data_IF_491817864117
#
_entry.id   IF_491817864117
#
_cell.length_a   1.000
_cell.length_b   1.000
_cell.length_c   1.000
_cell.angle_alpha   90.00
_cell.angle_beta   90.00
_cell.angle_gamma   90.00
#
_symmetry.space_group_name_H-M   'P 1'
#
loop_
_entity.id
_entity.type
_entity.pdbx_description
1 polymer ?
#
# COMPACT_ATOMS: atom_id res chain seq x y z
N UNK A 1 26.31 -11.38 -22.59
CA UNK A 1 25.69 -11.09 -21.05
C UNK A 1 25.07 -12.02 -20.68
N UNK A 2 24.94 -12.69 -19.92
CA UNK A 2 23.80 -13.62 -18.95
C UNK A 2 22.60 -12.85 -18.58
N UNK A 3 21.88 -12.83 -19.28
CA UNK A 3 20.34 -12.09 -18.74
C UNK A 3 19.67 -12.86 -17.95
N UNK A 4 19.78 -14.40 -18.02
CA UNK A 4 19.00 -14.86 -16.83
C UNK A 4 19.24 -15.15 -15.47
N UNK A 5 20.12 -14.58 -15.01
CA UNK A 5 20.87 -14.20 -13.73
C UNK A 5 19.75 -12.80 -13.02
N UNK A 6 19.34 -11.85 -14.33
CA UNK A 6 18.45 -10.88 -13.89
C UNK A 6 17.08 -11.61 -13.20
N UNK A 7 16.51 -12.29 -14.28
CA UNK A 7 14.99 -13.13 -14.22
C UNK A 7 14.86 -13.75 -13.03
N UNK A 8 15.98 -13.96 -12.03
CA UNK A 8 15.20 -14.57 -11.36
C UNK A 8 13.82 -14.25 -10.60
N UNK A 9 13.11 -14.91 -9.93
CA UNK A 9 11.81 -13.99 -9.20
C UNK A 9 12.57 -13.64 -8.07
N UNK A 10 11.96 -12.49 -8.24
CA UNK A 10 12.75 -11.53 -6.88
C UNK A 10 11.38 -11.01 -6.34
N UNK A 11 10.86 -10.89 -5.15
CA UNK A 11 10.21 -9.92 -4.61
C UNK A 11 9.76 -8.75 -5.34
N UNK A 12 8.30 -8.82 -6.60
CA UNK A 12 8.69 -7.44 -6.98
C UNK A 12 7.52 -6.82 -6.39
N UNK A 13 7.72 -6.39 -5.28
CA UNK A 13 6.29 -5.87 -4.42
C UNK A 13 7.00 -4.44 -5.11
N UNK A 14 6.06 -3.64 -5.24
CA UNK A 14 5.31 -1.71 -5.51
C UNK A 14 5.59 -1.16 -3.95
N UNK A 15 6.44 -0.41 -3.71
CA UNK A 15 6.04 0.68 -2.22
C UNK A 15 5.34 2.25 -3.11
N UNK A 16 4.60 2.69 -3.45
CA UNK A 16 4.60 4.14 -3.29
C UNK A 16 4.33 5.15 -2.12
N UNK A 17 4.98 6.20 -1.94
CA UNK A 17 4.64 7.22 -1.15
C UNK A 17 4.82 8.66 -2.01
N UNK A 18 3.75 9.05 -1.27
CA UNK A 18 3.49 10.90 -1.56
C UNK A 18 3.03 12.06 -0.24
N UNK A 19 3.85 12.83 -0.01
CA UNK A 19 3.55 14.06 0.69
C UNK A 19 2.90 15.22 0.49
N UNK A 20 2.46 15.51 1.20
CA UNK A 20 1.80 17.39 0.98
C UNK A 20 1.03 17.54 -0.26
N UNK A 21 0.27 16.62 -1.19
CA UNK A 21 -0.49 16.47 -1.67
C UNK A 21 -2.11 16.37 -1.50
N UNK A 22 -2.84 17.05 -2.03
CA UNK A 22 -4.65 17.08 -1.78
C UNK A 22 -4.83 15.92 -2.29
N UNK A 23 -4.23 15.54 -3.66
CA UNK A 23 -4.90 14.29 -4.01
C UNK A 23 -3.89 12.97 -4.27
N UNK A 24 -3.61 12.77 -2.58
CA UNK A 24 -2.59 11.86 -2.14
C UNK A 24 -3.02 10.50 -2.84
N UNK A 25 -3.94 9.69 -2.05
CA UNK A 25 -4.55 8.82 -2.49
C UNK A 25 -4.93 8.39 -3.69
N UNK A 26 -5.48 9.16 -4.32
CA UNK A 26 -5.96 9.11 -6.09
C UNK A 26 -4.22 8.70 -6.85
N UNK A 27 -2.99 9.62 -6.52
CA UNK A 27 -1.67 9.73 -7.16
C UNK A 27 -1.43 8.21 -6.24
N UNK A 28 -1.38 7.83 -4.85
CA UNK A 28 -1.15 6.96 -4.91
C UNK A 28 -1.37 5.65 -5.54
N UNK A 29 -2.75 5.67 -6.00
CA UNK A 29 -3.81 4.56 -6.69
C UNK A 29 -3.02 4.29 -8.39
N UNK A 30 -2.51 5.87 -8.63
CA UNK A 30 -2.22 5.32 -9.76
C UNK A 30 -0.86 5.14 -10.33
N UNK A 31 0.15 5.30 -8.69
CA UNK A 31 1.34 4.88 -8.43
C UNK A 31 1.17 3.22 -8.21
N UNK A 32 0.39 3.32 -7.27
CA UNK A 32 0.04 1.32 -7.48
C UNK A 32 0.16 0.73 -8.83
N UNK A 33 -0.94 1.35 -9.83
CA UNK A 33 -1.66 1.07 -10.62
C UNK A 33 0.09 0.66 -11.69
N UNK A 34 0.52 1.62 -11.73
CA UNK A 34 1.84 1.88 -12.52
C UNK A 34 2.73 0.70 -12.33
N UNK A 35 2.75 0.58 -11.17
CA UNK A 35 4.13 -0.97 -10.17
C UNK A 35 3.23 -1.87 -10.07
N UNK A 36 2.03 -2.01 -11.31
CA UNK A 36 1.79 -3.52 -11.17
C UNK A 36 1.99 -4.19 -12.39
N UNK A 37 2.42 -6.01 -12.09
CA UNK A 37 2.72 -6.53 -12.17
C UNK A 37 2.17 -7.79 -12.57
N UNK A 38 2.55 -8.57 -13.45
CA UNK A 38 2.15 -10.04 -13.14
C UNK A 38 2.23 -10.85 -11.87
N UNK A 39 1.25 -11.33 -11.82
CA UNK A 39 1.32 -11.84 -10.02
C UNK A 39 1.00 -11.05 -9.27
N UNK A 40 0.64 -9.59 -9.53
CA UNK A 40 -0.01 -8.97 -7.90
C UNK A 40 -0.88 -9.33 -7.42
N UNK A 41 -0.88 -10.06 -6.70
CA UNK A 41 -2.45 -10.98 -5.40
C UNK A 41 -2.91 -9.87 -4.47
N UNK A 42 -2.40 -8.70 -3.99
CA UNK A 42 -2.99 -7.61 -3.30
C UNK A 42 -2.29 -6.61 -3.13
N UNK A 43 -3.39 -5.01 -2.76
CA UNK A 43 -2.88 -3.66 -2.55
C UNK A 43 -3.39 -3.37 -1.42
N UNK A 44 -2.92 -2.18 -0.68
CA UNK A 44 -3.04 -1.32 -0.04
C UNK A 44 -2.79 0.04 0.08
N UNK A 45 -3.68 0.98 0.24
CA UNK A 45 -2.95 2.42 1.06
C UNK A 45 -3.33 2.83 2.25
N UNK A 46 -2.76 3.65 3.04
CA UNK A 46 -2.64 4.41 3.93
C UNK A 46 -2.65 5.62 4.08
N UNK A 47 -3.62 6.55 4.30
CA UNK A 47 -3.31 7.78 4.41
C UNK A 47 -3.43 8.38 5.60
N UNK A 48 -2.95 9.99 5.59
CA UNK A 48 -2.78 10.86 6.84
C UNK A 48 -3.35 12.03 6.74
N UNK A 49 -3.97 12.55 7.68
CA UNK A 49 -4.24 13.96 7.65
C UNK A 49 -4.09 14.14 9.10
N UNK A 50 -4.37 15.76 9.22
CA UNK A 50 -4.46 16.24 10.85
C UNK A 50 -5.98 16.67 10.91
N UNK A 51 -6.47 16.56 11.57
CA UNK A 51 -7.79 16.80 12.15
C UNK A 51 -7.61 18.11 13.27
N UNK A 52 -8.73 18.86 13.27
CA UNK A 52 -9.24 20.21 13.17
C UNK A 52 -8.43 20.38 14.94
N UNK A 53 -8.26 19.20 15.23
CA UNK A 53 -7.54 19.31 16.66
C UNK A 53 -5.98 18.94 17.00
N UNK A 54 -5.62 19.24 15.77
CA UNK A 54 -4.25 18.84 15.53
C UNK A 54 -3.97 17.47 15.58
N UNK A 55 -4.59 16.36 15.68
CA UNK A 55 -4.50 14.92 15.68
C UNK A 55 -4.15 14.29 14.31
N UNK A 56 -3.69 13.57 14.14
CA UNK A 56 -2.70 12.86 13.19
C UNK A 56 -4.14 11.46 12.72
N UNK A 57 -4.93 11.86 11.60
CA UNK A 57 -6.17 10.67 11.61
C UNK A 57 -5.63 9.26 10.56
N UNK A 58 -6.15 8.86 10.75
CA UNK A 58 -5.45 7.82 9.16
C UNK A 58 -6.79 6.79 8.60
N UNK A 59 -6.55 7.07 6.94
CA UNK A 59 -8.08 6.34 6.29
C UNK A 59 -6.92 5.03 5.75
N UNK A 60 -7.55 3.93 5.17
CA UNK A 60 -7.24 3.01 4.73
C UNK A 60 -7.80 1.80 4.32
N UNK A 61 -7.66 1.19 3.36
CA UNK A 61 -8.41 0.05 2.68
C UNK A 61 -6.95 -0.66 1.87
N UNK A 62 -7.12 -1.56 2.14
CA UNK A 62 -6.84 -3.13 1.66
C UNK A 62 -7.34 -4.49 1.61
N UNK A 63 -6.99 -5.04 0.63
CA UNK A 63 -7.71 -6.42 0.36
C UNK A 63 -6.69 -7.23 -0.77
N UNK A 64 -7.30 -8.38 -0.66
CA UNK A 64 -6.73 -8.93 -2.26
C UNK A 64 -7.15 -8.66 -3.35
N UNK A 65 -6.45 -8.73 -4.37
CA UNK A 65 -6.71 -8.67 -5.71
C UNK A 65 -6.18 -7.68 -6.40
N UNK A 66 -6.52 -7.35 -7.88
CA UNK A 66 -5.29 -6.21 -8.62
C UNK A 66 -5.91 -5.10 -7.89
N UNK A 67 -4.94 -4.16 -8.24
CA UNK A 67 -5.25 -2.51 -7.52
C UNK A 67 -7.00 -2.12 -8.15
N UNK A 68 -7.06 -1.84 -9.90
CA UNK A 68 -8.08 -1.43 -9.58
C UNK A 68 -9.04 -2.44 -9.15
N UNK A 69 -9.34 -3.74 -8.71
CA UNK A 69 -10.19 -4.70 -8.11
C UNK A 69 -10.43 -3.53 -6.47
N UNK A 70 -9.17 -3.94 -5.84
CA UNK A 70 -9.39 -3.35 -4.50
C UNK A 70 -9.80 -1.86 -4.28
N UNK A 71 -9.41 -1.23 -5.12
CA UNK A 71 -10.03 0.25 -5.18
C UNK A 71 -11.04 0.77 -5.77
N UNK A 72 -12.13 -0.41 -5.76
CA UNK A 72 -13.97 0.12 -6.69
C UNK A 72 -14.64 0.91 -5.82
N UNK A 73 -14.87 0.63 -4.45
CA UNK A 73 -15.81 1.20 -3.62
C UNK A 73 -16.20 2.37 -3.90
N UNK A 74 -17.34 3.17 -3.97
CA UNK A 74 -17.68 4.17 -4.28
C UNK A 74 -17.47 4.98 -2.80
N UNK A 75 -16.53 6.39 -3.50
CA UNK A 75 -16.93 6.90 -2.00
C UNK A 75 -15.42 6.71 -2.11
N UNK A 76 -14.48 5.65 -2.04
CA UNK A 76 -13.53 5.41 -1.32
C UNK A 76 -12.57 5.86 -1.35
N UNK A 77 -11.79 7.11 -2.27
CA UNK A 77 -10.86 8.32 -2.21
C UNK A 77 -11.62 9.34 -1.19
N UNK A 78 -12.94 9.79 -1.56
CA UNK A 78 -13.54 11.04 -1.10
C UNK A 78 -13.60 10.40 0.38
N UNK A 79 -14.25 9.63 0.74
CA UNK A 79 -14.69 9.56 2.20
C UNK A 79 -13.61 8.65 3.27
N UNK A 80 -12.98 7.60 2.84
CA UNK A 80 -11.93 7.04 3.55
C UNK A 80 -11.22 7.50 3.58
N UNK A 81 -9.71 7.31 2.27
CA UNK A 81 -8.70 7.34 1.46
C UNK A 81 -8.74 8.58 1.78
N UNK A 82 -9.31 9.61 2.34
CA UNK A 82 -8.32 11.14 2.79
C UNK A 82 -7.05 11.43 3.76
N UNK A 83 -6.54 12.71 3.18
CA UNK A 83 -5.37 12.99 3.37
C UNK A 83 -4.80 13.73 2.36
N UNK A 84 -3.41 14.28 2.89
CA UNK A 84 -2.20 14.76 1.66
C UNK A 84 -1.39 13.87 2.06
N UNK A 85 -1.10 12.83 2.93
CA UNK A 85 -0.33 12.11 2.81
C UNK A 85 -0.41 10.67 2.40
N UNK A 86 0.13 10.24 1.72
CA UNK A 86 -0.20 8.34 1.75
C UNK A 86 0.98 7.55 1.13
N UNK A 87 0.84 6.56 1.73
CA UNK A 87 1.74 5.28 1.23
C UNK A 87 0.53 3.78 0.66
N UNK A 88 1.12 3.44 -0.05
CA UNK A 88 0.65 1.96 -0.72
C UNK A 88 1.95 1.13 -1.33
N UNK A 89 0.90 0.22 -1.25
CA UNK A 89 2.15 -1.25 -1.17
C UNK A 89 1.01 -2.05 -2.35
N UNK A 90 1.57 -2.94 -3.53
CA UNK A 90 1.21 -3.87 -4.14
C UNK A 90 1.92 -5.20 -3.85
N UNK A 91 1.46 -6.41 -3.18
CA UNK A 91 2.17 -7.46 -2.90
C UNK A 91 1.85 -8.49 -4.10
N UNK A 92 2.73 -8.66 -4.14
CA UNK A 92 3.36 -10.15 -5.38
C UNK A 92 3.41 -11.86 -4.80
N UNK A 93 2.68 -12.36 -5.46
CA UNK A 93 2.47 -14.10 -4.84
C UNK A 93 4.52 -14.39 -4.65
N UNK A 94 4.48 -14.79 -3.33
CA UNK A 94 5.98 -15.23 -2.79
C UNK A 94 5.55 -16.59 -2.56
N UNK A 95 6.77 -17.88 -2.32
CA UNK A 95 6.23 -18.63 -1.41
C UNK A 95 5.35 -18.71 -0.29
N UNK A 96 4.66 -19.24 -0.08
CA UNK A 96 3.98 -19.24 1.01
C UNK A 96 2.21 -18.24 0.48
N UNK A 97 1.63 -19.15 0.49
CA UNK A 97 -0.07 -18.34 0.57
C UNK A 97 -0.48 -18.01 1.18
N UNK A 98 -0.80 -16.66 2.05
CA UNK A 98 -1.73 -16.36 3.20
C UNK A 98 -2.20 -15.41 2.70
N UNK A 99 -3.71 -16.23 3.17
CA UNK A 99 -5.22 -15.62 2.48
C UNK A 99 -5.57 -14.93 3.20
N UNK A 100 -4.47 -14.69 4.27
CA UNK A 100 -5.12 -13.08 5.57
C UNK A 100 -4.81 -11.86 4.92
N UNK A 101 -6.22 -11.47 5.12
CA UNK A 101 -5.80 -9.58 5.02
C UNK A 101 -4.57 -8.78 6.04
N UNK A 102 -4.88 -9.61 6.89
CA UNK A 102 -3.96 -8.83 8.36
C UNK A 102 -2.03 -9.22 7.41
N UNK A 103 -2.24 -9.90 6.47
CA UNK A 103 -0.45 -9.69 6.10
C UNK A 103 -0.34 -8.68 4.79
N UNK A 104 -1.25 -8.30 4.45
CA UNK A 104 -1.44 -7.36 3.59
C UNK A 104 -0.98 -5.79 4.18
N UNK A 105 -0.13 -5.44 3.34
CA UNK A 105 0.77 -3.99 3.69
C UNK A 105 -0.20 -3.04 2.96
N UNK A 106 -0.09 -1.23 3.45
CA UNK A 106 1.36 -1.48 4.36
C UNK A 106 0.68 -1.50 6.33
N UNK A 107 1.24 -2.09 6.75
CA UNK A 107 0.89 -2.72 8.59
C UNK A 107 0.45 -0.92 8.78
N UNK A 108 -0.43 -1.56 9.76
CA UNK A 108 -0.58 0.08 10.76
C UNK A 108 -0.90 -0.59 12.44
N UNK A 109 0.38 -0.01 13.23
CA UNK A 109 0.25 0.22 14.65
C UNK A 109 -0.42 1.65 15.45
N UNK A 110 -0.98 1.05 16.40
CA UNK A 110 -1.29 2.11 17.02
C UNK A 110 -0.52 2.35 18.65
N UNK A 111 0.38 3.05 19.28
CA UNK A 111 0.88 3.06 19.89
C UNK A 111 0.59 4.68 20.69
N UNK A 112 1.07 4.84 22.25
CA UNK A 112 1.31 5.47 23.39
C UNK A 112 1.44 6.94 22.52
N UNK A 113 2.17 7.24 21.22
CA UNK A 113 2.46 8.35 20.67
C UNK A 113 1.97 8.86 19.90
N UNK A 114 1.28 7.90 19.29
CA UNK A 114 -0.03 7.70 18.03
C UNK A 114 0.13 6.93 16.68
N UNK A 115 -0.28 7.00 15.97
CA UNK A 115 -0.10 5.92 14.86
C UNK A 115 1.05 5.50 13.78
N UNK A 116 1.04 4.53 13.54
CA UNK A 116 2.47 4.24 12.78
C UNK A 116 1.52 3.50 11.62
N UNK A 117 2.30 4.00 9.94
CA UNK A 117 1.73 3.33 9.16
C UNK A 117 3.23 2.95 8.38
N UNK A 118 3.56 1.65 8.29
CA UNK A 118 4.59 0.98 7.10
C UNK A 118 4.32 0.04 6.50
N UNK A 119 5.54 0.40 5.08
CA UNK A 119 5.32 -0.42 3.80
C UNK A 119 6.78 -0.92 3.50
N UNK A 120 7.20 -2.08 3.07
CA UNK A 120 8.56 -2.11 2.63
C UNK A 120 8.62 -3.26 1.74
N UNK A 121 9.25 -3.18 0.94
CA UNK A 121 9.67 -3.96 -0.50
C UNK A 121 11.03 -4.88 -0.03
N UNK A 122 10.51 -6.55 0.19
CA UNK A 122 11.37 -7.05 0.18
C UNK A 122 10.85 -8.24 1.62
N UNK A 123 12.01 -9.28 1.59
CA UNK A 123 11.36 -9.89 2.62
C UNK A 123 12.32 -9.54 3.89
N UNK A 124 11.50 -9.67 5.11
CA UNK A 124 12.63 -9.49 6.52
C UNK A 124 12.93 -11.18 6.72
N UNK A 125 14.55 -11.14 6.79
CA UNK A 125 15.16 -12.86 7.25
C UNK A 125 15.66 -12.48 8.67
N UNK A 126 15.27 -13.10 9.82
CA UNK A 126 15.77 -13.37 10.89
C UNK A 126 15.80 -14.21 11.20
#
# INVERSE_FOLDING_TARGET
MNIASLDKPRCNCGVFGIFANDNASLFTYYGLHSLQHRGQEAAGIVTSYKNPKGKSVFGHHKDMGLVYDVFTAPDLFEKILIGNSAIGHNRYSTTGSTDSTKNIQPFMVNYRMGNLAIAHNGNLTN
#
